data_IF_867471569487
#
_entry.id   IF_867471569487
#
_cell.length_a   1.000
_cell.length_b   1.000
_cell.length_c   1.000
_cell.angle_alpha   90.00
_cell.angle_beta   90.00
_cell.angle_gamma   90.00
#
_symmetry.space_group_name_H-M   'P 1'
#
loop_
_entity.id
_entity.type
_entity.pdbx_description
1 polymer ?
#
# COMPACT_ATOMS: atom_id res chain seq x y z
N UNK A 1 2.18 -47.71 30.37
CA UNK A 1 3.05 -47.65 28.98
C UNK A 1 1.39 -48.17 27.93
N UNK A 2 0.85 -46.81 26.62
CA UNK A 2 -0.29 -47.45 25.83
C UNK A 2 0.08 -47.65 24.22
N UNK A 3 -0.24 -49.20 24.31
CA UNK A 3 0.01 -49.48 22.70
C UNK A 3 -1.76 -48.76 21.77
N UNK A 4 -0.75 -48.33 20.73
CA UNK A 4 -2.02 -47.88 19.87
C UNK A 4 -2.12 -47.87 18.74
N UNK A 5 -3.23 -48.68 17.99
CA UNK A 5 -3.72 -49.14 17.05
C UNK A 5 -4.46 -48.27 16.18
N UNK A 6 -3.60 -47.33 15.91
CA UNK A 6 -4.73 -45.94 15.18
C UNK A 6 -4.95 -46.06 13.52
N UNK A 7 -3.63 -47.26 12.77
CA UNK A 7 -4.03 -46.79 11.77
C UNK A 7 -5.07 -48.17 11.16
N UNK A 8 -4.69 -49.15 11.80
CA UNK A 8 -5.64 -50.36 11.09
C UNK A 8 -7.61 -49.71 11.41
N UNK A 9 -7.18 -48.99 12.72
CA UNK A 9 -9.05 -48.38 13.35
C UNK A 9 -9.14 -47.39 11.90
N UNK A 10 -8.55 -46.48 11.64
CA UNK A 10 -8.71 -45.80 10.15
C UNK A 10 -9.18 -46.20 9.26
N UNK A 11 -8.04 -47.56 8.62
CA UNK A 11 -8.40 -48.10 7.37
C UNK A 11 -9.82 -48.57 7.82
N UNK A 12 -10.06 -49.31 8.83
CA UNK A 12 -11.56 -50.29 9.08
C UNK A 12 -12.65 -49.31 8.83
N UNK A 13 -12.39 -47.69 9.51
CA UNK A 13 -13.94 -46.90 8.76
C UNK A 13 -13.33 -46.57 7.45
N UNK A 14 -12.22 -46.31 6.63
CA UNK A 14 -12.46 -46.17 5.51
C UNK A 14 -13.26 -47.45 4.74
N UNK A 15 -13.00 -48.36 5.15
CA UNK A 15 -13.35 -49.70 4.03
C UNK A 15 -14.84 -49.54 4.54
N UNK A 16 -15.68 -49.45 5.49
CA UNK A 16 -16.75 -49.18 6.33
C UNK A 16 -17.46 -47.71 5.13
N UNK A 17 -16.60 -46.87 4.57
CA UNK A 17 -17.15 -46.11 4.21
C UNK A 17 -17.24 -46.74 2.67
N UNK A 18 -16.38 -47.16 2.18
CA UNK A 18 -16.61 -47.73 0.89
C UNK A 18 -17.45 -48.95 0.71
N UNK A 19 -17.68 -49.93 1.73
CA UNK A 19 -18.67 -50.95 1.23
C UNK A 19 -19.98 -50.30 1.23
N UNK A 20 -20.67 -49.28 1.67
CA UNK A 20 -21.56 -49.03 1.40
C UNK A 20 -22.84 -49.45 1.78
N UNK A 21 -22.71 -50.20 3.49
CA UNK A 21 -23.40 -50.66 3.89
C UNK A 21 -24.36 -50.16 4.94
N UNK A 22 -25.56 -50.42 5.65
CA UNK A 22 -25.95 -49.47 6.88
C UNK A 22 -25.88 -48.27 6.49
N UNK A 23 -26.00 -47.54 5.80
CA UNK A 23 -25.33 -45.96 5.70
C UNK A 23 -27.21 -45.16 5.82
N UNK A 24 -27.30 -44.13 6.38
CA UNK A 24 -28.47 -43.63 6.69
C UNK A 24 -28.26 -41.87 6.67
N UNK A 25 -27.46 -41.73 6.18
CA UNK A 25 -27.52 -40.73 5.20
C UNK A 25 -26.83 -40.28 3.48
N UNK A 26 -27.53 -39.74 2.71
CA UNK A 26 -26.96 -39.59 1.56
C UNK A 26 -26.62 -38.31 0.99
N UNK A 27 -25.29 -37.91 0.83
CA UNK A 27 -25.13 -36.60 0.40
C UNK A 27 -25.21 -35.97 -1.16
N UNK A 28 -25.96 -35.19 -1.20
CA UNK A 28 -25.86 -35.08 -2.69
C UNK A 28 -25.01 -33.54 -3.01
N UNK A 29 -23.80 -34.00 -3.90
CA UNK A 29 -23.08 -32.33 -4.28
C UNK A 29 -23.10 -32.27 -6.09
N UNK A 30 -22.45 -30.99 -6.16
CA UNK A 30 -21.83 -30.64 -7.88
C UNK A 30 -23.26 -30.89 -8.27
N UNK A 31 -24.45 -29.32 -8.14
CA UNK A 31 -25.99 -29.77 -8.03
C UNK A 31 -26.95 -30.80 -8.20
N UNK A 32 -26.24 -31.92 -7.50
CA UNK A 32 -27.28 -32.80 -7.68
C UNK A 32 -26.64 -34.12 -8.32
N UNK A 33 -25.74 -33.80 -9.49
CA UNK A 33 -25.14 -34.73 -10.43
C UNK A 33 -24.70 -36.01 -10.10
N UNK A 34 -24.09 -36.04 -8.55
CA UNK A 34 -23.65 -36.93 -7.84
C UNK A 34 -23.72 -36.69 -6.45
N UNK A 35 -23.89 -37.96 -5.96
CA UNK A 35 -23.94 -38.43 -4.65
C UNK A 35 -23.35 -39.74 -4.04
N UNK A 36 -23.11 -38.85 -2.37
CA UNK A 36 -22.19 -39.85 -1.29
C UNK A 36 -23.08 -40.40 -0.52
N UNK A 37 -23.37 -41.83 -0.02
CA UNK A 37 -23.69 -42.19 0.75
C UNK A 37 -22.86 -42.19 2.07
N UNK A 38 -22.90 -42.06 3.24
CA UNK A 38 -22.30 -41.90 4.62
C UNK A 38 -23.17 -42.20 5.92
N UNK A 39 -22.33 -41.95 6.77
CA UNK A 39 -22.99 -42.44 8.39
C UNK A 39 -22.94 -41.64 9.55
N UNK A 40 -24.25 -41.33 9.85
CA UNK A 40 -24.53 -39.90 10.61
C UNK A 40 -23.78 -40.07 11.95
N UNK A 41 -23.39 -40.97 12.74
CA UNK A 41 -22.97 -40.92 14.00
C UNK A 41 -21.30 -40.48 13.38
N UNK A 42 -21.16 -40.93 12.25
CA UNK A 42 -19.08 -40.97 12.30
C UNK A 42 -19.35 -39.36 12.13
N UNK A 43 -20.18 -38.74 10.95
CA UNK A 43 -20.09 -37.46 10.19
C UNK A 43 -20.44 -36.28 11.51
N UNK A 44 -21.77 -36.67 12.27
CA UNK A 44 -21.92 -36.22 13.55
C UNK A 44 -20.65 -35.58 14.75
N UNK A 45 -19.68 -36.68 14.67
CA UNK A 45 -18.66 -36.52 15.92
C UNK A 45 -17.49 -36.08 15.25
N UNK A 46 -17.46 -35.82 14.20
CA UNK A 46 -15.57 -35.47 13.74
C UNK A 46 -16.15 -34.28 12.60
N UNK A 47 -17.20 -33.54 12.75
CA UNK A 47 -17.84 -31.96 12.21
C UNK A 47 -18.81 -32.02 13.21
N UNK A 48 -18.98 -30.78 13.39
CA UNK A 48 -19.67 -29.56 14.06
C UNK A 48 -21.20 -29.55 12.97
N UNK A 49 -20.41 -29.22 12.01
CA UNK A 49 -21.45 -28.65 10.94
C UNK A 49 -22.42 -29.67 10.71
N UNK A 50 -22.01 -31.39 10.28
CA UNK A 50 -22.46 -32.11 9.97
C UNK A 50 -23.63 -32.78 11.10
N UNK A 51 -23.16 -31.99 12.32
CA UNK A 51 -23.85 -32.32 13.89
C UNK A 51 -25.26 -31.46 13.74
N UNK A 52 -25.23 -30.00 13.31
CA UNK A 52 -26.01 -29.06 13.14
C UNK A 52 -27.00 -29.94 12.32
N UNK A 53 -26.83 -29.70 10.97
CA UNK A 53 -26.95 -29.98 9.53
C UNK A 53 -28.00 -31.53 10.05
N UNK A 54 -27.59 -32.31 10.54
CA UNK A 54 -28.23 -33.41 10.54
C UNK A 54 -29.48 -33.37 11.65
N UNK A 55 -29.72 -32.52 12.68
CA UNK A 55 -30.54 -32.32 13.61
C UNK A 55 -31.44 -30.94 12.88
N UNK A 56 -31.17 -30.62 11.82
CA UNK A 56 -32.32 -29.86 11.38
C UNK A 56 -33.85 -30.55 11.21
N UNK A 57 -34.58 -29.73 11.71
CA UNK A 57 -36.09 -29.71 11.75
C UNK A 57 -36.71 -30.30 9.78
N UNK A 58 -36.12 -29.73 9.32
CA UNK A 58 -36.63 -29.84 8.05
C UNK A 58 -35.66 -31.41 6.96
N UNK A 59 -34.69 -31.08 7.98
CA UNK A 59 -33.67 -33.02 7.45
C UNK A 59 -34.21 -33.70 8.14
N UNK A 60 -35.71 -34.41 7.36
CA UNK A 60 -36.35 -35.98 7.96
C UNK A 60 -35.65 -37.01 6.92
N UNK A 61 -35.64 -38.23 7.60
CA UNK A 61 -35.61 -39.11 6.66
C UNK A 61 -36.88 -39.65 6.13
N UNK A 62 -36.04 -39.98 5.07
CA UNK A 62 -37.51 -41.06 3.97
C UNK A 62 -37.77 -42.20 4.69
N UNK A 63 -38.76 -42.92 3.74
CA UNK A 63 -39.89 -44.39 4.19
C UNK A 63 -38.68 -45.32 4.24
N UNK A 64 -37.06 -45.04 4.21
CA UNK A 64 -36.26 -45.91 4.11
C UNK A 64 -35.10 -45.80 5.16
N UNK A 65 -35.47 -44.79 6.67
CA UNK A 65 -34.57 -44.26 7.14
C UNK A 65 -33.49 -43.15 7.02
N UNK A 66 -33.43 -42.91 5.78
CA UNK A 66 -32.18 -42.23 4.94
C UNK A 66 -32.81 -40.71 4.87
N UNK A 67 -31.51 -39.95 5.12
CA UNK A 67 -31.25 -38.31 5.51
C UNK A 67 -30.71 -38.27 4.18
N UNK A 68 -31.17 -37.19 3.53
CA UNK A 68 -30.70 -36.31 2.67
C UNK A 68 -30.20 -34.96 2.81
N UNK A 69 -28.84 -34.50 2.45
CA UNK A 69 -28.13 -33.37 2.35
C UNK A 69 -27.46 -33.13 0.93
N UNK A 70 -28.14 -31.63 0.98
CA UNK A 70 -27.66 -31.16 -0.26
C UNK A 70 -26.73 -30.29 -0.14
N UNK A 71 -25.02 -30.19 -1.05
CA UNK A 71 -23.93 -29.70 -1.28
C UNK A 71 -23.76 -29.44 -2.70
N UNK A 72 -24.91 -27.93 -3.12
CA UNK A 72 -24.43 -27.61 -4.82
C UNK A 72 -23.45 -27.36 -4.89
N UNK A 73 -22.65 -26.49 -4.05
CA UNK A 73 -21.08 -25.33 -4.57
C UNK A 73 -20.56 -26.41 -4.27
N UNK A 74 -20.18 -27.80 -4.14
CA UNK A 74 -18.66 -28.57 -3.88
C UNK A 74 -18.60 -29.56 -4.86
N UNK A 75 -17.42 -29.68 -5.57
CA UNK A 75 -16.96 -30.22 -6.37
C UNK A 75 -16.77 -32.17 -5.61
N UNK A 76 -17.20 -32.98 -6.63
CA UNK A 76 -17.13 -34.66 -6.27
C UNK A 76 -15.72 -35.16 -5.73
N UNK A 77 -14.88 -34.42 -6.37
CA UNK A 77 -13.23 -34.36 -5.97
C UNK A 77 -12.71 -34.18 -4.33
N UNK A 78 -13.55 -32.88 -4.23
CA UNK A 78 -13.33 -32.28 -3.31
C UNK A 78 -13.84 -32.74 -1.54
N UNK A 79 -15.05 -33.15 -2.21
CA UNK A 79 -16.20 -34.10 -1.23
C UNK A 79 -15.38 -35.33 -0.95
N UNK A 80 -14.80 -36.30 -2.18
CA UNK A 80 -14.47 -37.40 -1.72
C UNK A 80 -13.51 -37.27 -0.14
N UNK A 81 -12.56 -36.19 -0.71
CA UNK A 81 -11.68 -36.18 0.27
C UNK A 81 -11.83 -35.83 1.30
N UNK A 82 -12.60 -34.50 1.99
CA UNK A 82 -13.26 -34.16 3.11
C UNK A 82 -14.18 -35.55 3.53
N UNK A 83 -14.59 -36.85 2.85
CA UNK A 83 -15.01 -37.96 3.51
C UNK A 83 -14.12 -39.08 3.90
N UNK A 84 -12.82 -39.16 3.01
CA UNK A 84 -11.91 -39.77 3.21
C UNK A 84 -11.26 -39.25 4.55
N UNK A 85 -11.16 -37.97 4.66
CA UNK A 85 -10.58 -37.34 5.84
C UNK A 85 -11.38 -37.66 7.50
N UNK A 86 -12.68 -37.17 7.32
CA UNK A 86 -13.47 -37.68 7.89
C UNK A 86 -13.55 -39.30 8.46
N UNK A 87 -13.56 -39.99 8.07
CA UNK A 87 -13.45 -41.76 7.80
C UNK A 87 -11.91 -41.57 8.65
N UNK A 88 -11.60 -41.68 7.79
CA UNK A 88 -9.63 -42.34 7.78
C UNK A 88 -9.05 -41.24 8.65
N UNK A 89 -9.17 -39.89 8.90
CA UNK A 89 -8.29 -38.76 8.95
C UNK A 89 -7.06 -39.17 7.74
N UNK A 90 -7.21 -39.72 6.55
CA UNK A 90 -6.38 -39.55 5.74
C UNK A 90 -6.53 -38.55 5.09
N UNK A 91 -5.70 -37.48 4.37
CA UNK A 91 -5.56 -36.91 3.12
C UNK A 91 -4.55 -37.05 2.68
N UNK A 92 -4.53 -37.49 1.22
CA UNK A 92 -3.47 -37.46 0.30
C UNK A 92 -3.46 -36.53 -0.75
N UNK A 93 -2.52 -35.63 -1.09
CA UNK A 93 -2.31 -34.30 -1.92
C UNK A 93 -1.21 -34.80 -2.81
N UNK A 94 -0.87 -35.94 -3.16
CA UNK A 94 0.11 -35.91 -3.95
C UNK A 94 -0.12 -35.64 -5.70
N UNK A 95 0.66 -35.30 -5.85
CA UNK A 95 0.25 -34.75 -7.55
C UNK A 95 -0.67 -33.86 -7.55
N UNK A 96 -1.60 -32.97 -6.74
CA UNK A 96 -2.65 -32.11 -6.68
C UNK A 96 -2.03 -31.12 -6.72
N UNK A 97 -2.96 -30.32 -7.77
CA UNK A 97 -2.94 -28.63 -7.98
C UNK A 97 -3.19 -27.69 -7.08
N UNK A 98 -2.06 -26.62 -7.00
CA UNK A 98 -2.30 -25.87 -5.30
C UNK A 98 -3.31 -25.07 -5.30
N UNK A 99 -4.49 -24.98 -6.52
CA UNK A 99 -5.86 -24.34 -6.41
C UNK A 99 -6.46 -25.31 -5.62
N UNK A 100 -6.33 -27.04 -5.61
CA UNK A 100 -7.06 -27.98 -5.36
C UNK A 100 -7.17 -27.64 -3.71
N UNK A 101 -5.83 -28.19 -3.37
CA UNK A 101 -5.66 -27.80 -1.88
C UNK A 101 -5.93 -26.43 -1.32
N UNK A 102 -6.00 -25.17 -2.43
CA UNK A 102 -6.30 -24.14 -1.51
C UNK A 102 -8.22 -24.23 -1.34
N UNK A 103 -8.83 -25.00 -2.79
CA UNK A 103 -10.39 -25.24 -2.37
C UNK A 103 -10.54 -26.16 -1.35
N UNK A 104 -9.95 -26.80 -1.48
CA UNK A 104 -9.79 -28.05 -0.20
C UNK A 104 -10.06 -27.49 1.14
N UNK A 105 -9.11 -26.86 1.37
CA UNK A 105 -8.56 -25.74 2.58
C UNK A 105 -10.51 -25.01 3.12
N UNK A 106 -10.76 -24.44 1.81
CA UNK A 106 -12.03 -23.95 2.07
C UNK A 106 -13.13 -24.54 2.54
N UNK A 107 -13.14 -25.99 1.59
CA UNK A 107 -14.54 -27.02 2.32
C UNK A 107 -14.25 -27.07 3.33
N UNK A 108 -12.97 -27.82 3.71
CA UNK A 108 -12.38 -27.91 5.18
C UNK A 108 -13.31 -27.23 6.23
N UNK A 109 -13.19 -25.65 5.70
CA UNK A 109 -13.68 -24.48 7.26
C UNK A 109 -14.79 -24.71 7.14
N UNK A 110 -15.90 -24.73 5.67
CA UNK A 110 -17.27 -25.13 5.37
C UNK A 110 -17.42 -26.28 6.49
N UNK A 111 -16.98 -27.11 6.86
CA UNK A 111 -17.41 -28.84 7.04
C UNK A 111 -17.05 -28.28 8.51
N UNK A 112 -16.49 -26.94 9.30
CA UNK A 112 -16.21 -26.96 10.19
C UNK A 112 -14.56 -28.14 10.84
N UNK A 113 -13.79 -28.60 10.21
CA UNK A 113 -13.04 -28.63 10.03
C UNK A 113 -11.84 -28.51 10.57
N UNK A 114 -11.43 -28.01 11.91
CA UNK A 114 -10.53 -27.38 12.30
C UNK A 114 -9.36 -27.50 11.83
N UNK A 115 -8.69 -28.79 12.33
CA UNK A 115 -7.65 -29.52 12.33
C UNK A 115 -7.16 -29.47 10.72
N UNK A 116 -8.09 -29.92 9.63
CA UNK A 116 -7.39 -30.67 8.66
C UNK A 116 -7.06 -28.85 7.91
N UNK A 117 -7.85 -27.99 8.28
CA UNK A 117 -7.89 -26.56 7.40
C UNK A 117 -6.91 -25.93 8.21
N UNK A 118 -6.47 -25.84 9.61
CA UNK A 118 -5.16 -25.19 10.13
C UNK A 118 -3.64 -26.15 10.01
N UNK A 119 -4.17 -27.31 8.69
CA UNK A 119 -3.04 -27.97 8.03
C UNK A 119 -2.72 -27.85 6.97
N UNK A 120 -3.93 -27.66 6.32
CA UNK A 120 -3.61 -26.69 4.78
C UNK A 120 -3.19 -25.30 4.73
N UNK A 121 -4.32 -24.68 5.61
CA UNK A 121 -3.24 -23.11 5.57
C UNK A 121 -1.68 -23.58 5.89
N UNK A 122 -1.44 -23.77 6.77
CA UNK A 122 0.58 -24.20 7.04
C UNK A 122 0.75 -24.62 5.76
N UNK A 123 0.57 -25.95 5.64
CA UNK A 123 1.02 -26.65 3.85
C UNK A 123 0.87 -25.69 2.48
N UNK A 124 0.46 -24.60 2.56
CA UNK A 124 0.06 -23.71 1.67
C UNK A 124 0.97 -22.33 1.69
N UNK A 125 1.33 -22.05 3.20
CA UNK A 125 2.06 -21.45 3.10
C UNK A 125 3.72 -21.39 3.24
N UNK A 126 3.83 -22.84 3.79
CA UNK A 126 5.16 -23.38 4.10
C UNK A 126 5.99 -23.59 2.20
N UNK A 127 4.90 -23.90 1.59
CA UNK A 127 5.57 -24.79 0.10
C UNK A 127 4.62 -23.89 -0.84
N UNK A 128 4.07 -23.59 -0.73
CA UNK A 128 3.01 -22.86 -2.01
C UNK A 128 3.30 -21.15 -2.23
N UNK A 129 4.05 -20.63 -1.63
CA UNK A 129 4.28 -19.35 -1.15
C UNK A 129 4.16 -18.39 -2.68
N UNK A 130 4.91 -19.15 -3.50
CA UNK A 130 5.00 -18.15 -5.10
C UNK A 130 3.47 -18.28 -5.75
N UNK A 131 2.75 -19.15 -5.53
CA UNK A 131 0.93 -19.32 -6.57
C UNK A 131 0.38 -18.49 -4.99
N UNK A 132 0.48 -18.43 -3.91
CA UNK A 132 -0.53 -17.58 -2.94
C UNK A 132 0.17 -16.23 -3.68
N UNK A 133 1.20 -15.81 -3.98
CA UNK A 133 1.79 -14.13 -4.66
C UNK A 133 0.92 -13.64 -5.65
N UNK A 134 1.12 -14.94 -6.69
CA UNK A 134 0.58 -14.40 -7.80
C UNK A 134 -0.89 -14.68 -7.66
N UNK A 135 -1.50 -15.19 -6.97
CA UNK A 135 -2.80 -15.35 -6.73
C UNK A 135 -3.56 -14.49 -5.42
N UNK A 136 -2.88 -13.28 -5.33
CA UNK A 136 -3.34 -12.81 -4.03
C UNK A 136 -4.12 -11.88 -4.01
N UNK A 137 -4.93 -11.33 -5.03
CA UNK A 137 -5.86 -10.83 -4.37
C UNK A 137 -6.90 -11.50 -4.95
N UNK A 138 -7.17 -12.68 -5.45
CA UNK A 138 -8.13 -13.76 -5.36
C UNK A 138 -8.24 -14.42 -3.85
N UNK A 139 -6.97 -14.44 -3.33
CA UNK A 139 -6.91 -15.24 -1.93
C UNK A 139 -7.68 -14.32 -0.49
N UNK A 140 -7.03 -13.22 -1.28
CA UNK A 140 -7.66 -12.00 -0.03
C UNK A 140 -9.11 -12.36 -0.45
N UNK A 141 -9.18 -11.85 -1.00
CA UNK A 141 -11.04 -11.79 -0.90
C UNK A 141 -11.75 -13.04 -0.68
N UNK A 142 -11.40 -14.19 -0.61
CA UNK A 142 -11.92 -15.52 -0.15
C UNK A 142 -11.83 -15.23 1.22
N UNK A 143 -10.26 -15.38 2.23
CA UNK A 143 -9.96 -15.11 3.35
C UNK A 143 -10.80 -14.55 4.15
N UNK A 144 -10.60 -12.97 3.88
CA UNK A 144 -10.63 -11.79 4.86
C UNK A 144 -12.49 -11.65 4.61
N UNK A 145 -13.51 -12.45 3.87
CA UNK A 145 -15.06 -12.10 4.05
C UNK A 145 -15.44 -13.47 5.38
N UNK A 146 -13.82 -14.13 5.71
CA UNK A 146 -14.16 -16.12 6.58
C UNK A 146 -13.98 -15.20 8.16
N UNK A 147 -14.14 -15.47 9.12
CA UNK A 147 -13.47 -15.62 10.30
C UNK A 147 -12.51 -15.99 10.78
N UNK A 148 -12.35 -17.33 10.06
CA UNK A 148 -10.99 -18.18 10.41
C UNK A 148 -9.68 -17.84 9.50
N UNK A 149 -8.89 -18.37 9.03
CA UNK A 149 -7.50 -18.43 8.03
C UNK A 149 -6.82 -17.23 8.74
N UNK A 150 -6.40 -17.21 10.15
CA UNK A 150 -5.64 -16.73 10.77
C UNK A 150 -4.03 -16.34 10.33
N UNK A 151 -3.38 -17.63 9.81
CA UNK A 151 -2.65 -17.39 9.61
C UNK A 151 -2.14 -17.01 7.94
N UNK A 152 -2.92 -17.50 7.26
CA UNK A 152 -3.20 -17.10 5.73
C UNK A 152 -3.46 -15.66 5.27
N UNK A 153 -4.67 -15.23 7.08
CA UNK A 153 -4.44 -13.52 6.92
C UNK A 153 -3.40 -12.76 7.49
N UNK A 154 -2.48 -13.28 7.95
CA UNK A 154 -1.17 -12.96 8.74
C UNK A 154 -0.10 -12.81 7.45
N UNK A 155 0.10 -14.50 6.84
CA UNK A 155 0.75 -13.93 5.87
C UNK A 155 0.43 -13.05 4.71
N UNK A 156 -0.64 -12.60 4.36
CA UNK A 156 -1.46 -11.51 2.95
C UNK A 156 -1.21 -10.19 4.39
N UNK A 157 -1.41 -10.02 5.64
CA UNK A 157 -1.37 -8.75 6.09
C UNK A 157 0.13 -8.02 5.88
N UNK A 158 1.07 -9.33 6.39
CA UNK A 158 2.66 -8.77 6.00
C UNK A 158 2.92 -8.34 4.69
N UNK A 159 2.63 -8.64 3.72
CA UNK A 159 2.63 -8.56 2.08
C UNK A 159 2.02 -7.32 1.72
N UNK A 160 0.56 -7.27 1.84
CA UNK A 160 -0.01 -6.15 1.79
C UNK A 160 0.57 -4.40 2.05
N UNK A 161 1.09 -4.36 3.44
CA UNK A 161 1.47 -3.25 4.16
C UNK A 161 2.33 -3.19 3.03
N UNK A 162 3.32 -3.52 2.71
CA UNK A 162 4.41 -3.14 1.07
C UNK A 162 4.01 -2.80 0.46
N UNK A 163 3.02 -3.66 -0.12
CA UNK A 163 2.44 -3.76 -1.56
C UNK A 163 1.01 -3.73 -1.85
N UNK A 164 0.32 -2.41 -1.20
CA UNK A 164 -0.96 -2.55 -1.02
C UNK A 164 -1.33 -2.39 -2.59
N UNK A 165 -0.88 -2.21 -4.02
CA UNK A 165 -1.34 -1.98 -5.02
C UNK A 165 -1.83 -3.81 -5.79
N UNK A 166 -1.22 -4.85 -4.69
CA UNK A 166 -1.46 -5.97 -5.07
C UNK A 166 -3.03 -6.48 -5.55
N UNK A 167 -3.84 -5.31 -4.32
CA UNK A 167 -5.22 -5.38 -4.13
C UNK A 167 -5.51 -4.32 -5.11
N UNK A 168 -5.33 -3.38 -4.64
CA UNK A 168 -6.03 -1.85 -5.06
C UNK A 168 -5.98 -2.02 -6.36
N UNK A 169 -5.20 -2.51 -7.19
CA UNK A 169 -5.02 -2.12 -8.68
C UNK A 169 -5.40 -3.60 -9.14
N UNK A 170 -5.59 -4.50 -8.86
CA UNK A 170 -6.52 -5.66 -8.97
C UNK A 170 -7.81 -5.45 -9.87
N UNK A 171 -8.05 -6.11 -10.87
CA UNK A 171 -9.06 -5.97 -12.12
C UNK A 171 -10.10 -6.53 -11.36
N UNK A 172 -10.19 -7.01 -9.94
CA UNK A 172 -11.56 -7.87 -9.32
C UNK A 172 -11.34 -6.88 -8.21
N UNK A 173 -10.60 -5.66 -8.21
CA UNK A 173 -11.25 -5.11 -6.57
C UNK A 173 -12.60 -4.61 -6.34
N UNK A 174 -13.20 -4.23 -7.72
CA UNK A 174 -14.62 -4.12 -7.44
C UNK A 174 -15.55 -4.64 -7.24
N UNK A 175 -15.58 -6.37 -7.03
CA UNK A 175 -16.13 -7.80 -6.97
C UNK A 175 -15.29 -8.02 -5.37
N UNK A 176 -14.73 -7.43 -4.60
CA UNK A 176 -14.70 -7.31 -3.11
C UNK A 176 -15.95 -7.68 -2.63
N UNK A 177 -16.01 -8.49 -1.20
CA UNK A 177 -16.83 -8.55 -0.36
C UNK A 177 -16.60 -7.00 0.26
N UNK A 178 -17.89 -6.24 1.08
CA UNK A 178 -17.74 -5.30 1.52
C UNK A 178 -16.68 -5.46 3.12
N UNK A 179 -16.68 -6.42 3.71
CA UNK A 179 -16.21 -7.29 4.94
C UNK A 179 -14.20 -6.78 4.73
N UNK A 180 -14.35 -7.50 3.25
CA UNK A 180 -12.95 -7.97 3.24
C UNK A 180 -12.16 -6.04 2.71
N UNK A 181 -13.52 -5.90 2.11
CA UNK A 181 -13.05 -3.76 2.09
C UNK A 181 -12.15 -3.29 3.48
N UNK A 182 -13.35 -3.39 4.30
CA UNK A 182 -13.76 -2.55 5.78
C UNK A 182 -12.35 -3.37 6.63
N UNK A 183 -12.12 -4.84 6.54
CA UNK A 183 -11.15 -5.00 7.03
C UNK A 183 -9.53 -4.45 6.21
N UNK A 184 -9.34 -4.02 5.16
CA UNK A 184 -8.04 -3.56 4.71
C UNK A 184 -8.54 -1.99 5.23
N UNK A 185 -9.44 -1.24 5.02
CA UNK A 185 -9.11 0.14 5.45
C UNK A 185 -9.39 0.47 7.13
N UNK A 186 -9.20 -0.77 7.83
CA UNK A 186 -9.19 -0.69 9.20
C UNK A 186 -7.58 -0.68 9.36
N UNK A 187 -6.86 -1.11 8.33
CA UNK A 187 -5.36 -0.94 8.34
C UNK A 187 -5.35 1.36 8.16
N UNK A 188 -3.91 1.11 9.50
CA UNK A 188 -3.43 2.05 9.45
C UNK A 188 -1.78 2.05 8.94
N UNK A 189 -1.51 1.06 8.47
CA UNK A 189 -0.40 0.43 8.16
C UNK A 189 0.19 0.64 6.53
N UNK A 190 -0.89 0.43 5.84
CA UNK A 190 -0.86 0.66 4.50
C UNK A 190 0.33 1.53 3.92
N UNK A 191 1.33 1.25 2.88
CA UNK A 191 1.63 2.03 2.44
C UNK A 191 1.42 2.54 0.90
N UNK A 192 0.52 3.13 1.36
CA UNK A 192 -0.43 4.03 0.24
C UNK A 192 -1.44 5.17 0.72
N UNK A 193 -1.13 6.12 -0.20
CA UNK A 193 -1.47 7.18 -0.31
C UNK A 193 -3.46 7.43 0.43
N UNK A 194 -3.56 7.83 1.10
CA UNK A 194 -5.17 8.06 1.67
C UNK A 194 -6.52 8.32 0.65
N UNK A 195 -5.89 9.44 0.07
CA UNK A 195 -6.49 10.09 -1.51
C UNK A 195 -6.84 8.77 -2.33
N UNK A 196 -5.70 7.71 -2.79
CA UNK A 196 -6.16 6.99 -3.45
C UNK A 196 -6.45 5.65 -2.78
N UNK A 197 -6.50 5.65 -1.65
CA UNK A 197 -7.53 4.51 -1.21
C UNK A 197 -9.22 4.90 -1.34
N UNK A 198 -9.72 6.36 -1.04
CA UNK A 198 -10.63 7.25 -1.52
C UNK A 198 -11.14 6.79 -2.53
N UNK A 199 -10.54 7.11 -3.68
CA UNK A 199 -10.29 6.57 -5.17
C UNK A 199 -11.01 5.15 -5.44
N UNK A 200 -10.19 4.11 -4.79
CA UNK A 200 -10.67 3.21 -5.16
C UNK A 200 -11.93 2.95 -4.53
N UNK A 201 -11.96 3.22 -3.04
CA UNK A 201 -13.35 3.02 -2.24
C UNK A 201 -14.34 3.49 -2.72
N UNK A 202 -14.79 5.07 -3.65
CA UNK A 202 -15.32 5.45 -4.72
C UNK A 202 -15.53 4.58 -5.66
N UNK A 203 -14.39 3.94 -6.63
CA UNK A 203 -14.67 3.04 -7.62
C UNK A 203 -15.71 1.72 -6.98
N UNK A 204 -14.91 1.35 -6.41
CA UNK A 204 -16.14 0.09 -5.29
C UNK A 204 -17.67 0.34 -5.34
N UNK A 205 -17.41 1.40 -4.55
CA UNK A 205 -19.22 2.02 -4.37
C UNK A 205 -19.67 2.37 -5.32
N UNK A 206 -19.61 2.77 -6.02
CA UNK A 206 -19.81 3.33 -7.99
C UNK A 206 -20.09 1.46 -8.82
N UNK A 207 -19.30 0.80 -8.68
CA UNK A 207 -19.28 -0.15 -8.93
C UNK A 207 -20.64 -1.46 -8.31
N UNK A 208 -20.61 -1.07 -7.08
CA UNK A 208 -22.16 -1.87 -6.04
C UNK A 208 -23.57 -1.07 -6.75
N UNK A 209 -23.34 -0.01 -7.38
CA UNK A 209 -24.63 0.82 -7.89
C UNK A 209 -24.58 0.98 -9.13
N UNK A 210 -24.97 -0.17 -10.26
CA UNK A 210 -24.84 -0.17 -11.63
C UNK A 210 -25.59 0.66 -12.07
N UNK A 211 -26.68 1.12 -11.38
CA UNK A 211 -27.78 2.14 -12.20
C UNK A 211 -27.17 3.78 -12.18
N UNK A 212 -26.37 3.97 -11.55
CA UNK A 212 -25.86 4.96 -11.61
C UNK A 212 -25.46 5.96 -12.88
N UNK A 213 -25.60 7.00 -13.38
CA UNK A 213 -24.99 7.64 -14.51
C UNK A 213 -23.37 7.60 -14.44
N UNK A 214 -22.89 7.52 -15.76
CA UNK A 214 -21.21 7.39 -15.76
C UNK A 214 -21.09 9.22 -15.85
N UNK A 215 -21.34 9.91 -15.99
CA UNK A 215 -21.15 11.15 -15.47
C UNK A 215 -21.62 11.69 -14.31
N UNK A 216 -20.28 12.49 -13.05
CA UNK A 216 -20.72 13.01 -12.23
C UNK A 216 -21.76 14.14 -12.36
N UNK A 217 -21.51 14.76 -13.22
CA UNK A 217 -22.36 15.80 -13.55
C UNK A 217 -24.20 15.90 -13.64
N UNK A 218 -24.32 14.30 -13.88
CA UNK A 218 -25.38 14.26 -13.87
C UNK A 218 -26.14 13.62 -12.86
N UNK A 219 -25.21 13.57 -11.93
CA UNK A 219 -25.81 13.33 -10.70
C UNK A 219 -26.86 13.80 -9.76
N UNK A 220 -27.88 12.90 -9.32
CA UNK A 220 -29.27 13.64 -8.49
C UNK A 220 -28.49 13.65 -7.03
N UNK A 221 -29.38 13.93 -6.24
CA UNK A 221 -28.91 13.79 -4.53
C UNK A 221 -29.34 12.40 -4.14
N UNK A 222 -30.07 11.94 -4.70
CA UNK A 222 -30.50 10.23 -4.99
C UNK A 222 -29.47 9.28 -5.09
N UNK A 223 -28.91 9.41 -6.29
CA UNK A 223 -27.41 8.92 -6.67
C UNK A 223 -26.57 9.03 -5.73
N UNK A 224 -26.27 10.42 -5.24
CA UNK A 224 -25.30 11.08 -3.95
C UNK A 224 -26.03 9.92 -2.75
N UNK A 225 -27.46 9.66 -2.63
CA UNK A 225 -27.38 8.85 -1.25
C UNK A 225 -27.18 7.27 -1.64
N UNK A 226 -27.72 6.53 -2.56
CA UNK A 226 -27.36 5.33 -2.87
C UNK A 226 -26.17 4.82 -2.95
N UNK A 227 -24.65 5.68 -3.54
CA UNK A 227 -23.24 5.48 -2.89
C UNK A 227 -23.18 5.70 -1.68
N UNK A 228 -23.76 6.59 -0.88
CA UNK A 228 -23.24 6.26 0.40
C UNK A 228 -23.62 5.57 1.32
N UNK A 229 -24.97 5.09 0.77
CA UNK A 229 -25.26 4.27 1.46
C UNK A 229 -24.58 2.62 1.16
N UNK A 230 -24.48 2.94 -0.01
CA UNK A 230 -23.18 1.38 -0.19
C UNK A 230 -21.76 1.33 0.44
N UNK A 231 -21.32 2.42 0.89
CA UNK A 231 -20.17 2.99 1.65
C UNK A 231 -20.04 3.07 3.14
N UNK A 232 -21.33 2.94 3.54
CA UNK A 232 -21.34 3.22 5.09
C UNK A 232 -20.66 2.82 5.89
N UNK A 233 -20.31 1.09 5.57
CA UNK A 233 -19.19 0.88 6.56
C UNK A 233 -17.89 0.70 5.93
N UNK A 234 -17.53 1.62 4.88
CA UNK A 234 -16.43 1.79 4.74
C UNK A 234 -16.33 3.08 5.55
N UNK A 235 -16.82 4.51 5.21
CA UNK A 235 -16.67 5.53 5.58
C UNK A 235 -15.88 6.10 7.43
N UNK A 236 -16.38 5.18 8.13
CA UNK A 236 -15.93 5.35 9.52
C UNK A 236 -14.58 5.38 9.53
N UNK A 237 -13.76 4.19 8.62
CA UNK A 237 -12.56 3.67 8.71
C UNK A 237 -11.55 4.55 7.81
N UNK A 238 -12.03 5.48 6.86
CA UNK A 238 -11.55 6.64 6.03
C UNK A 238 -11.33 7.85 6.99
N UNK A 239 -12.29 8.17 7.49
CA UNK A 239 -12.41 8.96 8.24
C UNK A 239 -12.08 9.65 9.30
N UNK A 240 -11.85 8.33 10.18
CA UNK A 240 -11.06 8.30 10.90
C UNK A 240 -9.23 8.44 10.97
N UNK A 241 -8.39 8.53 9.71
CA UNK A 241 -7.46 9.17 9.30
C UNK A 241 -7.66 10.59 9.26
N UNK A 242 -8.27 10.95 8.68
CA UNK A 242 -8.79 12.85 8.33
C UNK A 242 -8.92 13.68 9.09
N UNK A 243 -8.99 13.24 10.30
CA UNK A 243 -9.71 14.11 11.77
C UNK A 243 -8.52 13.66 12.63
N UNK A 244 -7.29 14.08 12.93
CA UNK A 244 -6.85 14.39 13.90
C UNK A 244 -7.46 15.14 14.94
N UNK A 245 -7.64 14.58 16.09
CA UNK A 245 -7.85 15.63 17.27
C UNK A 245 -6.45 15.94 18.14
N UNK A 246 -6.12 16.85 18.86
CA UNK A 246 -5.06 17.26 19.43
C UNK A 246 -4.55 15.85 20.17
N UNK A 247 -3.45 15.52 19.95
CA UNK A 247 -2.80 14.06 20.78
C UNK A 247 -2.58 14.23 22.10
N UNK A 248 -3.29 13.93 22.72
CA UNK A 248 -3.12 13.56 24.18
C UNK A 248 -2.38 12.46 24.47
N UNK A 249 -1.15 12.86 24.86
CA UNK A 249 -0.04 12.04 25.45
C UNK A 249 -0.54 10.93 26.52
N UNK A 250 -0.78 9.77 26.55
CA UNK A 250 -0.78 8.84 27.84
C UNK A 250 0.57 8.05 27.67
N UNK A 251 1.49 8.28 28.26
CA UNK A 251 3.07 6.96 28.08
C UNK A 251 2.64 6.00 28.71
N UNK A 252 3.36 5.24 28.03
CA UNK A 252 3.77 3.69 27.98
C UNK A 252 4.70 3.67 27.19
N UNK A 253 6.05 3.63 28.01
CA UNK A 253 7.36 3.21 27.23
C UNK A 253 7.40 1.96 27.04
N UNK A 254 8.02 2.06 25.50
CA UNK A 254 8.32 1.48 24.10
C UNK A 254 9.27 1.78 23.75
N UNK A 255 10.21 0.62 22.97
CA UNK A 255 11.57 0.95 23.11
C UNK A 255 12.07 2.07 22.18
N UNK A 256 13.27 2.44 22.50
CA UNK A 256 13.53 3.39 21.13
C UNK A 256 13.46 3.41 19.75
N UNK A 257 12.02 4.43 19.24
CA UNK A 257 11.48 4.56 17.98
C UNK A 257 12.62 5.08 17.17
N UNK A 258 13.38 4.46 16.19
CA UNK A 258 13.86 4.77 14.72
C UNK A 258 13.40 6.01 14.96
N UNK A 259 14.57 7.11 14.82
CA UNK A 259 14.03 9.06 14.20
C UNK A 259 13.46 8.37 12.89
N UNK A 260 12.14 9.14 12.70
CA UNK A 260 11.66 9.10 11.37
C UNK A 260 12.78 10.13 10.39
N UNK A 261 13.30 9.48 9.29
CA UNK A 261 14.16 10.60 9.17
C UNK A 261 13.68 11.96 8.84
N UNK A 262 14.22 13.01 8.25
CA UNK A 262 13.97 14.21 8.27
C UNK A 262 13.33 14.93 6.98
N UNK A 263 13.94 14.05 5.75
CA UNK A 263 14.09 14.39 4.64
C UNK A 263 13.63 13.07 3.96
N UNK A 264 13.20 12.88 2.69
CA UNK A 264 13.06 11.85 1.70
C UNK A 264 13.72 11.70 0.58
N UNK A 265 14.64 13.06 0.50
CA UNK A 265 16.01 12.86 -0.60
C UNK A 265 17.03 13.27 -0.34
N UNK A 266 17.21 13.69 0.90
CA UNK A 266 18.77 13.82 1.77
C UNK A 266 19.14 13.06 3.14
N UNK A 267 20.27 13.00 3.43
CA UNK A 267 20.77 12.23 5.01
C UNK A 267 21.18 12.91 5.45
N UNK A 268 21.31 12.85 6.97
CA UNK A 268 22.09 14.00 7.87
C UNK A 268 23.44 14.28 6.80
N UNK A 269 24.06 13.50 6.58
CA UNK A 269 25.42 13.96 5.72
C UNK A 269 25.34 14.62 5.10
N UNK A 270 24.13 14.69 3.96
CA UNK A 270 23.96 16.28 3.10
C UNK A 270 23.69 17.22 3.70
N UNK A 271 22.73 17.16 4.89
CA UNK A 271 22.52 18.07 5.46
C UNK A 271 23.13 19.11 6.38
N UNK A 272 24.60 18.05 7.09
CA UNK A 272 25.59 18.57 7.49
C UNK A 272 26.84 19.29 6.11
N UNK A 273 26.51 18.42 5.23
CA UNK A 273 27.29 19.47 4.30
C UNK A 273 27.15 20.90 3.52
N UNK A 274 25.69 20.78 3.66
CA UNK A 274 25.14 21.94 2.94
C UNK A 274 25.10 23.24 4.27
N UNK A 275 25.23 22.66 5.72
CA UNK A 275 25.34 23.80 6.82
C UNK A 275 26.66 24.34 6.31
N UNK A 276 27.62 23.36 6.38
CA UNK A 276 29.08 24.00 6.11
C UNK A 276 29.44 24.87 4.64
N UNK A 277 28.59 24.66 3.66
CA UNK A 277 28.49 25.48 2.92
C UNK A 277 27.85 27.02 3.10
N UNK A 278 26.76 27.39 4.00
CA UNK A 278 26.69 27.97 4.19
C UNK A 278 27.49 29.09 5.31
N UNK A 279 27.86 28.74 5.94
CA UNK A 279 28.81 29.04 7.05
C UNK A 279 29.99 29.14 6.27
N UNK A 280 30.43 29.05 5.10
CA UNK A 280 31.91 28.84 4.71
C UNK A 280 33.02 28.00 5.32
N UNK A 281 32.41 27.33 5.56
CA UNK A 281 33.62 26.22 6.17
C UNK A 281 34.11 25.46 5.47
N UNK A 282 35.20 24.77 6.14
CA UNK A 282 36.46 24.62 4.80
C UNK A 282 36.20 22.67 5.22
N UNK A 283 35.49 22.50 6.41
CA UNK A 283 35.09 21.18 6.15
C UNK A 283 33.97 21.13 6.78
N UNK A 284 32.76 19.89 6.25
CA UNK A 284 31.78 19.68 6.77
C UNK A 284 31.49 19.37 8.38
N UNK A 285 30.31 19.87 8.92
CA UNK A 285 29.90 19.30 10.03
C UNK A 285 30.01 17.58 10.86
N UNK A 286 29.78 17.55 11.88
CA UNK A 286 29.34 16.45 12.51
C UNK A 286 27.91 15.98 12.52
N UNK A 287 27.59 14.78 11.66
CA UNK A 287 25.42 14.87 11.72
C UNK A 287 25.55 14.73 13.16
N UNK A 288 26.02 14.70 13.85
CA UNK A 288 25.46 14.91 15.67
C UNK A 288 25.56 16.36 16.08
N UNK A 289 26.36 17.18 14.95
CA UNK A 289 26.32 19.04 15.42
C UNK A 289 26.33 19.49 14.25
N UNK A 290 24.81 19.70 13.53
CA UNK A 290 24.78 20.48 12.66
C UNK A 290 24.11 21.85 13.22
N UNK A 291 24.38 22.53 13.05
CA UNK A 291 24.28 23.97 13.23
C UNK A 291 22.79 24.96 13.26
N UNK A 292 22.29 24.14 11.61
CA UNK A 292 20.55 24.19 11.57
C UNK A 292 19.78 22.95 11.60
N UNK A 293 18.43 23.95 11.64
CA UNK A 293 17.38 22.82 11.75
C UNK A 293 17.03 23.20 10.66
N UNK A 294 16.39 22.11 9.74
CA UNK A 294 15.77 21.57 8.75
C UNK A 294 14.23 21.88 8.93
N UNK A 295 13.77 22.53 8.53
CA UNK A 295 12.58 23.00 8.66
C UNK A 295 11.59 22.26 7.68
N UNK A 296 11.08 20.98 7.18
CA UNK A 296 10.44 20.84 6.03
C UNK A 296 9.30 21.85 5.64
N UNK A 297 9.28 23.04 5.04
CA UNK A 297 7.90 24.05 4.44
C UNK A 297 7.35 23.06 3.24
N UNK A 298 8.15 22.63 2.07
CA UNK A 298 7.54 22.20 1.02
C UNK A 298 7.89 20.59 1.00
N UNK A 299 7.22 19.75 0.72
CA UNK A 299 7.29 18.23 0.22
C UNK A 299 6.59 18.09 -1.05
N UNK A 300 6.94 17.74 -2.52
CA UNK A 300 6.65 17.66 -3.76
C UNK A 300 5.48 16.48 -3.27
N UNK A 301 5.52 15.46 -3.14
CA UNK A 301 4.57 14.39 -2.67
C UNK A 301 3.52 14.44 -1.74
N UNK A 302 3.47 15.50 -0.64
CA UNK A 302 2.83 16.13 0.11
C UNK A 302 1.74 17.56 -0.29
N UNK A 303 2.24 17.93 -0.81
CA UNK A 303 1.66 19.22 -1.18
C UNK A 303 1.49 20.15 -2.48
N UNK A 304 2.27 18.54 -3.63
CA UNK A 304 2.23 18.77 -5.26
C UNK A 304 2.86 19.57 -6.20
N UNK A 305 3.10 19.17 -7.20
CA UNK A 305 4.38 19.75 -8.11
C UNK A 305 3.84 20.72 -8.68
N UNK A 306 3.13 21.65 -8.59
CA UNK A 306 2.15 22.88 -9.11
C UNK A 306 3.32 23.68 -9.05
N UNK A 307 4.04 24.55 -9.90
CA UNK A 307 4.61 25.38 -10.04
C UNK A 307 4.06 27.09 -8.66
N UNK A 308 3.11 26.66 -8.71
CA UNK A 308 2.30 27.68 -8.33
C UNK A 308 2.27 27.65 -6.70
N UNK A 309 2.29 26.37 -5.97
CA UNK A 309 2.53 25.74 -4.87
C UNK A 309 3.93 25.96 -4.28
N UNK A 310 4.93 26.12 -4.89
CA UNK A 310 5.90 26.78 -4.27
C UNK A 310 5.58 28.41 -4.03
N UNK A 311 5.34 29.11 -5.29
CA UNK A 311 5.21 30.40 -4.92
C UNK A 311 4.28 30.88 -3.47
N UNK A 312 2.73 29.84 -3.12
CA UNK A 312 2.24 30.39 -2.24
C UNK A 312 3.05 29.91 -0.78
N UNK A 313 3.52 28.77 -0.72
CA UNK A 313 3.96 28.25 0.31
C UNK A 313 5.56 28.57 0.62
N UNK A 314 6.24 29.06 -0.29
CA UNK A 314 7.53 29.66 0.18
C UNK A 314 7.14 31.04 -0.19
N UNK A 315 6.32 32.27 0.01
CA UNK A 315 6.45 33.20 -0.28
C UNK A 315 6.74 33.78 1.35
N UNK A 316 7.23 34.90 1.55
CA UNK A 316 7.97 35.96 2.58
C UNK A 316 9.03 34.67 3.24
N UNK A 317 9.70 32.89 3.08
CA UNK A 317 10.05 32.78 3.58
C UNK A 317 12.23 32.43 3.12
N UNK A 318 12.70 33.14 4.01
CA UNK A 318 13.97 33.43 3.84
C UNK A 318 15.11 32.23 4.58
N UNK A 319 15.98 32.40 4.21
CA UNK A 319 16.87 30.82 4.40
C UNK A 319 16.63 29.03 4.54
N UNK A 320 16.05 29.71 2.66
CA UNK A 320 15.32 27.98 2.12
C UNK A 320 16.58 27.35 1.59
N UNK A 321 16.30 25.92 1.47
CA UNK A 321 17.14 25.15 0.93
C UNK A 321 16.34 24.66 -0.06
N UNK A 322 16.50 24.53 -1.54
CA UNK A 322 15.65 23.81 -2.32
C UNK A 322 16.29 22.38 -3.10
N UNK A 323 15.99 21.58 -2.61
CA UNK A 323 16.85 20.18 -3.24
C UNK A 323 15.54 19.02 -4.19
N UNK A 324 16.01 18.64 -4.88
CA UNK A 324 15.04 18.36 -6.24
C UNK A 324 16.12 17.04 -6.66
N UNK A 325 15.33 15.84 -6.76
CA UNK A 325 15.53 14.39 -7.43
C UNK A 325 15.23 14.40 -8.59
N UNK A 326 16.61 14.48 -9.39
CA UNK A 326 16.09 14.07 -10.95
C UNK A 326 15.68 12.39 -10.97
N UNK A 327 15.01 12.30 -12.19
CA UNK A 327 14.16 11.51 -12.87
C UNK A 327 14.90 10.26 -13.22
N UNK A 328 15.07 9.28 -13.25
CA UNK A 328 15.64 8.12 -13.96
C UNK A 328 17.47 8.08 -13.32
N UNK A 329 18.07 8.92 -12.74
CA UNK A 329 19.69 9.49 -12.50
C UNK A 329 19.35 9.32 -10.61
N UNK A 330 20.52 9.10 -10.20
CA UNK A 330 20.85 9.69 -8.52
C UNK A 330 21.36 10.86 -8.71
N UNK A 331 21.00 11.99 -9.17
CA UNK A 331 21.19 13.15 -9.15
C UNK A 331 20.49 13.67 -7.99
N UNK A 332 20.85 14.87 -7.17
CA UNK A 332 20.40 15.41 -6.54
C UNK A 332 21.05 16.78 -6.78
N UNK A 333 19.97 17.69 -6.74
CA UNK A 333 20.16 19.42 -7.26
C UNK A 333 19.18 19.89 -6.47
N UNK A 334 20.23 21.55 -6.15
CA UNK A 334 19.42 22.08 -5.38
C UNK A 334 19.87 23.37 -5.29
N UNK A 335 19.37 24.46 -4.65
CA UNK A 335 19.81 26.06 -4.43
C UNK A 335 19.47 26.43 -3.03
N UNK A 336 20.07 26.96 -2.44
CA UNK A 336 20.06 28.08 -1.40
C UNK A 336 20.17 29.43 -1.53
N UNK A 337 18.91 29.26 -0.70
CA UNK A 337 18.85 31.51 -0.78
C UNK A 337 18.48 31.99 0.19
N UNK A 338 19.49 32.65 0.94
CA UNK A 338 19.41 33.69 2.05
C UNK A 338 18.29 34.59 2.21
N UNK A 339 17.89 35.12 0.60
CA UNK A 339 17.10 35.70 1.22
C UNK A 339 15.32 35.46 0.81
N UNK A 340 14.34 36.17 1.56
CA UNK A 340 12.24 35.98 1.12
C UNK A 340 12.38 36.25 0.16
N UNK A 341 11.59 35.00 -0.36
CA UNK A 341 10.74 34.70 -1.77
C UNK A 341 9.55 35.88 -1.64
N UNK A 342 9.46 36.38 -2.73
CA UNK A 342 8.41 37.47 -3.33
C UNK A 342 7.82 36.74 -4.40
N UNK A 343 6.40 36.43 -4.71
CA UNK A 343 5.36 36.19 -5.42
C UNK A 343 4.80 37.63 -5.49
N UNK A 344 4.57 38.52 -5.16
CA UNK A 344 4.16 39.52 -5.20
C UNK A 344 4.30 40.91 -6.65
N UNK A 345 5.05 40.00 -7.22
CA UNK A 345 5.72 41.06 -8.52
C UNK A 345 4.81 41.26 -9.65
N UNK A 346 4.66 42.08 -10.30
CA UNK A 346 4.23 42.68 -11.81
C UNK A 346 5.01 41.84 -12.56
N UNK A 347 6.17 42.12 -12.48
CA UNK A 347 6.90 41.67 -13.71
C UNK A 347 8.49 40.94 -13.27
N UNK A 348 9.27 40.42 -13.59
CA UNK A 348 10.37 39.69 -13.17
C UNK A 348 11.29 40.70 -12.21
N UNK A 349 11.92 39.45 -11.18
CA UNK A 349 12.53 40.88 -10.49
C UNK A 349 13.75 39.62 -10.16
N UNK A 350 14.79 40.35 -10.45
CA UNK A 350 16.19 39.95 -10.15
C UNK A 350 16.62 40.40 -8.18
N UNK A 351 16.98 39.56 -7.84
CA UNK A 351 17.29 39.43 -6.11
C UNK A 351 19.06 39.30 -5.86
N UNK A 352 19.66 40.43 -6.19
CA UNK A 352 21.22 40.55 -5.54
C UNK A 352 21.76 39.55 -4.70
N UNK A 353 22.23 38.90 -4.27
CA UNK A 353 23.57 37.99 -3.30
C UNK A 353 24.43 37.78 -3.47
N UNK A 354 25.48 37.61 -2.56
CA UNK A 354 26.44 36.49 -2.89
C UNK A 354 26.61 35.43 -2.00
N UNK A 355 25.60 35.37 -1.12
CA UNK A 355 25.49 34.16 -0.37
C UNK A 355 24.38 32.56 -0.58
N UNK A 356 23.63 33.26 -1.57
CA UNK A 356 22.87 32.12 -2.43
C UNK A 356 24.20 31.12 -3.14
N UNK A 357 24.01 29.66 -3.10
CA UNK A 357 24.44 28.74 -4.04
C UNK A 357 23.84 27.84 -4.63
N UNK A 358 24.07 27.37 -5.61
CA UNK A 358 23.65 25.76 -6.39
C UNK A 358 24.41 25.05 -6.09
N UNK A 359 24.07 23.77 -6.09
CA UNK A 359 24.99 22.84 -5.77
C UNK A 359 23.93 21.43 -6.56
N UNK A 360 24.83 19.86 -6.44
CA UNK A 360 24.67 19.02 -7.02
C UNK A 360 25.48 18.28 -5.59
N UNK A 361 24.45 16.56 -5.19
CA UNK A 361 24.86 16.07 -3.87
C UNK A 361 25.50 15.04 -4.35
N UNK A 362 26.78 14.29 -3.68
CA UNK A 362 26.90 12.80 -4.03
C UNK A 362 25.75 12.25 -3.50
N UNK A 363 25.65 10.89 -4.21
CA UNK A 363 24.48 10.10 -4.20
C UNK A 363 24.64 9.12 -4.95
N UNK A 364 24.57 8.02 -4.77
CA UNK A 364 24.38 6.75 -5.46
C UNK A 364 25.45 6.40 -5.68
N UNK A 365 25.88 6.56 -7.31
CA UNK A 365 26.94 6.25 -8.15
C UNK A 365 27.73 7.81 -7.99
N UNK A 366 26.98 8.78 -7.83
CA UNK A 366 27.76 9.87 -8.20
C UNK A 366 28.81 10.03 -6.48
N UNK A 367 29.81 10.40 -6.85
CA UNK A 367 31.06 10.11 -5.53
C UNK A 367 31.61 11.30 -5.02
N UNK A 368 31.05 12.76 -5.74
CA UNK A 368 31.65 14.31 -5.44
C UNK A 368 30.65 14.63 -5.09
N UNK A 369 29.97 15.66 -4.06
CA UNK A 369 29.65 16.55 -4.27
C UNK A 369 30.15 17.98 -5.04
N UNK A 370 29.02 18.86 -5.52
CA UNK A 370 29.76 20.09 -6.59
C UNK A 370 28.89 21.18 -5.55
N UNK A 371 29.83 21.87 -5.03
CA UNK A 371 29.17 23.69 -4.46
C UNK A 371 29.56 24.59 -5.69
N UNK A 372 28.54 25.16 -6.19
CA UNK A 372 28.55 26.34 -7.16
C UNK A 372 28.36 27.85 -6.29
N UNK A 373 29.44 28.54 -6.23
CA UNK A 373 28.72 30.00 -5.92
C UNK A 373 27.83 30.71 -6.75
N UNK A 374 27.48 32.25 -6.09
CA UNK A 374 27.18 33.05 -7.35
C UNK A 374 28.45 33.88 -7.53
N UNK A 375 28.24 33.77 -9.30
CA UNK A 375 29.75 34.79 -10.09
C UNK A 375 28.97 36.04 -9.86
N UNK A 376 27.80 36.59 -10.69
CA UNK A 376 27.37 37.34 -10.99
C UNK A 376 25.98 37.80 -9.37
N UNK A 377 25.88 38.79 -8.79
CA UNK A 377 25.96 38.99 -7.54
C UNK A 377 24.49 39.51 -7.83
N UNK A 378 24.18 40.30 -9.15
CA UNK A 378 22.95 40.85 -9.62
C UNK A 378 22.07 39.40 -10.22
N UNK A 379 22.35 38.31 -10.58
CA UNK A 379 21.52 36.97 -10.77
C UNK A 379 21.38 35.74 -10.35
N UNK A 380 21.39 36.25 -8.79
CA UNK A 380 21.70 35.14 -7.76
C UNK A 380 20.22 34.07 -7.79
N UNK A 381 18.90 35.08 -7.93
CA UNK A 381 17.77 34.61 -7.78
C UNK A 381 16.81 35.66 -8.22
N UNK A 382 15.78 34.67 -9.07
CA UNK A 382 14.69 35.50 -10.11
C UNK A 382 13.27 35.19 -9.12
N UNK A 383 12.86 36.44 -8.84
CA UNK A 383 11.20 36.29 -8.32
C UNK A 383 10.51 36.41 -9.70
N UNK A 384 9.76 35.58 -9.74
CA UNK A 384 8.70 35.31 -11.19
C UNK A 384 7.79 35.87 -11.14
N UNK A 385 7.20 36.96 -11.83
CA UNK A 385 6.16 37.78 -12.08
C UNK A 385 5.02 36.69 -12.03
N UNK A 386 3.75 37.03 -11.66
CA UNK A 386 2.35 36.87 -10.89
C UNK A 386 2.40 35.86 -12.10
N UNK A 387 2.09 36.35 -13.42
CA UNK A 387 0.97 35.59 -14.15
C UNK A 387 1.96 34.21 -14.57
N UNK A 388 3.39 34.40 -14.70
CA UNK A 388 4.07 33.30 -15.00
C UNK A 388 4.46 31.86 -13.76
N UNK A 389 4.38 32.11 -12.54
CA UNK A 389 3.74 31.56 -11.37
C UNK A 389 3.00 29.94 -11.58
N UNK A 390 2.13 29.76 -12.64
CA UNK A 390 1.92 28.61 -12.74
C UNK A 390 2.61 27.87 -13.53
N UNK A 391 4.27 28.53 -14.14
CA UNK A 391 4.75 27.59 -15.02
C UNK A 391 6.37 27.78 -14.53
N UNK A 392 6.61 28.37 -13.93
CA UNK A 392 8.10 28.59 -13.21
C UNK A 392 7.85 28.42 -11.71
N UNK A 393 8.79 27.87 -10.77
CA UNK A 393 8.99 27.66 -9.81
C UNK A 393 10.39 27.94 -9.17
N UNK A 394 10.96 28.33 -8.66
CA UNK A 394 12.18 28.41 -7.57
C UNK A 394 13.20 28.59 -8.78
N UNK A 395 13.98 29.64 -9.16
CA UNK A 395 14.85 30.16 -9.88
C UNK A 395 15.92 30.76 -9.36
N UNK A 396 17.15 29.98 -9.54
CA UNK A 396 18.84 30.11 -9.34
C UNK A 396 19.27 30.73 -10.59
N UNK A 397 19.71 31.70 -10.72
CA UNK A 397 20.25 31.62 -12.00
C UNK A 397 20.58 30.92 -13.06
N UNK A 398 21.27 30.02 -12.87
CA UNK A 398 22.06 28.44 -13.62
C UNK A 398 21.29 27.39 -13.74
N UNK A 399 20.70 27.53 -12.47
CA UNK A 399 19.33 26.45 -12.63
C UNK A 399 17.57 26.59 -12.15
N UNK A 400 17.40 26.20 -12.73
CA UNK A 400 15.48 27.06 -12.37
C UNK A 400 14.35 25.42 -12.72
N UNK A 401 13.43 25.43 -11.69
CA UNK A 401 12.54 24.43 -12.11
C UNK A 401 11.40 24.90 -13.28
N UNK A 402 10.52 24.67 -14.06
CA UNK A 402 9.56 25.07 -15.23
C UNK A 402 8.93 23.81 -15.66
N UNK A 403 7.55 24.14 -15.60
CA UNK A 403 6.82 22.90 -16.56
C UNK A 403 5.50 23.69 -17.23
N UNK A 404 5.60 23.11 -18.38
CA UNK A 404 4.24 23.58 -19.41
C UNK A 404 3.07 23.26 -18.99
N UNK A 405 3.29 21.77 -18.51
CA UNK A 405 2.01 21.31 -17.65
C UNK A 405 1.34 21.24 -16.67
N UNK A 406 2.52 22.61 -15.82
CA UNK A 406 2.19 22.93 -14.49
C UNK A 406 2.02 21.87 -13.76
N UNK A 407 3.04 20.90 -13.71
CA UNK A 407 3.49 20.05 -12.90
C UNK A 407 5.22 20.07 -13.05
N UNK A 408 6.10 19.99 -12.13
CA UNK A 408 7.11 19.54 -12.82
C UNK A 408 7.85 17.97 -12.86
N UNK A 409 6.61 17.34 -13.03
CA UNK A 409 7.52 15.44 -12.80
C UNK A 409 6.29 14.81 -14.28
N UNK A 410 5.47 15.94 -14.81
CA UNK A 410 4.73 15.85 -16.14
C UNK A 410 5.26 16.14 -17.65
N UNK A 411 6.43 16.47 -17.17
CA UNK A 411 7.55 17.03 -18.52
C UNK A 411 9.16 16.91 -17.50
N UNK A 412 9.82 17.82 -18.95
CA UNK A 412 11.11 17.72 -18.81
C UNK A 412 11.57 19.02 -19.15
N UNK A 413 10.84 20.19 -18.36
CA UNK A 413 11.24 21.36 -17.95
C UNK A 413 11.79 21.92 -17.20
N UNK A 414 12.42 21.58 -16.16
CA UNK A 414 13.51 21.94 -15.23
C UNK A 414 14.97 21.84 -16.36
N UNK A 415 15.96 22.67 -15.56
CA UNK A 415 16.98 23.43 -16.51
C UNK A 415 18.27 23.85 -15.38
N UNK A 416 19.21 23.21 -15.71
CA UNK A 416 20.96 23.62 -15.49
C UNK A 416 21.70 23.60 -16.72
N UNK A 417 21.88 25.26 -16.58
CA UNK A 417 23.45 25.32 -17.62
C UNK A 417 24.17 24.38 -17.55
N UNK A 418 24.41 24.15 -19.08
CA UNK A 418 25.72 23.77 -19.25
C UNK A 418 27.05 24.55 -18.75
N UNK A 419 26.95 25.56 -18.85
CA UNK A 419 28.54 26.27 -18.49
C UNK A 419 27.93 27.55 -17.49
N UNK A 420 28.86 27.64 -15.70
CA UNK A 420 28.07 28.56 -14.89
C UNK A 420 28.45 30.02 -15.75
N UNK A 421 27.28 30.83 -15.69
CA UNK A 421 27.36 31.78 -16.67
C UNK A 421 27.18 32.82 -15.25
N UNK A 422 26.31 32.29 -14.06
CA UNK A 422 25.30 33.13 -13.15
C UNK A 422 26.06 32.48 -11.65
N UNK A 423 26.42 31.28 -11.68
CA UNK A 423 27.28 30.58 -10.98
C UNK A 423 28.22 30.38 -11.48
N UNK A 424 29.04 29.55 -10.83
CA UNK A 424 30.59 29.27 -11.04
C UNK A 424 30.98 27.97 -11.65
N UNK A 425 30.14 27.15 -11.28
CA UNK A 425 30.01 25.71 -11.32
C UNK A 425 29.49 25.45 -12.61
N UNK A 426 29.08 24.78 -13.58
CA UNK A 426 28.22 23.17 -13.71
C UNK A 426 27.63 22.50 -12.59
N UNK A 427 26.26 22.39 -12.69
CA UNK A 427 25.98 21.11 -11.53
C UNK A 427 26.29 19.60 -12.21
N UNK A 428 26.28 19.53 -13.92
CA UNK A 428 25.69 18.23 -14.28
C UNK A 428 26.65 17.71 -15.20
N UNK A 429 26.68 16.62 -15.65
CA UNK A 429 27.94 16.49 -16.68
C UNK A 429 27.08 15.69 -17.90
N UNK A 430 25.95 15.61 -17.78
CA UNK A 430 24.37 15.44 -18.73
C UNK A 430 24.86 16.01 -20.28
N UNK A 431 24.26 15.66 -21.19
CA UNK A 431 24.39 16.03 -22.77
C UNK A 431 23.13 17.66 -22.84
N UNK A 432 21.86 17.03 -21.86
CA UNK A 432 21.09 17.83 -21.36
C UNK A 432 21.01 19.10 -20.70
N UNK A 433 20.70 20.39 -20.84
CA UNK A 433 20.61 20.97 -20.06
C UNK A 433 19.25 20.85 -19.32
N UNK A 434 18.80 20.57 -19.70
CA UNK A 434 16.97 20.01 -19.49
C UNK A 434 16.77 18.40 -18.76
N UNK A 435 15.98 18.56 -17.92
CA UNK A 435 15.41 17.37 -16.70
C UNK A 435 14.31 17.43 -16.95
N UNK A 436 13.71 15.90 -16.23
CA UNK A 436 12.28 15.69 -15.14
C UNK A 436 12.82 15.31 -13.84
N UNK A 437 11.89 15.79 -12.91
CA UNK A 437 12.16 15.34 -11.62
C UNK A 437 11.09 14.39 -11.20
N UNK A 438 11.41 13.49 -10.06
CA UNK A 438 10.15 12.64 -8.95
C UNK A 438 10.33 13.08 -7.78
N UNK A 439 11.09 13.77 -7.05
CA UNK A 439 10.49 14.91 -5.95
C UNK A 439 11.36 15.90 -5.96
N UNK A 440 10.80 17.01 -5.07
CA UNK A 440 11.24 17.47 -4.46
C UNK A 440 11.14 18.22 -3.03
N UNK A 441 11.70 19.01 -2.23
CA UNK A 441 11.70 19.18 -1.11
C UNK A 441 12.59 20.52 -0.80
N UNK A 442 11.42 21.55 0.03
CA UNK A 442 11.88 23.01 0.27
C UNK A 442 12.24 23.03 1.66
N UNK A 443 13.17 23.15 2.60
CA UNK A 443 13.65 23.52 3.83
C UNK A 443 13.73 24.66 4.10
N UNK A 444 13.22 25.48 5.12
CA UNK A 444 13.86 26.03 6.03
C UNK A 444 14.76 26.47 7.52
N UNK A 445 15.85 26.80 6.95
CA UNK A 445 16.88 26.75 7.74
C UNK A 445 16.55 27.60 8.98
N UNK A 446 16.77 27.24 10.13
CA UNK A 446 16.66 27.72 11.66
C UNK A 446 17.48 27.60 12.34
N UNK A 447 19.13 28.95 12.95
CA UNK A 447 20.07 28.37 12.95
C UNK A 447 19.58 28.26 15.07
N UNK A 448 20.25 26.80 15.16
CA UNK A 448 19.99 26.60 16.35
C UNK A 448 20.67 27.41 17.56
N UNK A 449 20.04 27.75 18.20
CA UNK A 449 20.62 28.39 19.29
C UNK A 449 21.26 27.90 20.47
N UNK A 450 22.54 27.60 20.71
CA UNK A 450 23.55 27.12 21.82
C UNK A 450 22.83 27.30 23.42
#
# INVERSE_FOLDING_TARGET
MSLKFFDKLSQNLIELLNDKNDYNVIIEVENNEKSFTAHSNVLKFRSSYFRRELEKENIQPNENNIKTIIKSNISTQIFNVILQYIYGGIVDLENCETRFIFDLMLAADEFELEELTNKLETLLIETKGSWLRTHFSFIYHFIFSRNDFKKLKNFCNDIIVKYPSLIFDSSDFTSFEESAIVSLLERDDLQIEEIKIWDYVIKWGIARNPDLPTDVEEWTNENFFSLKTSLQQCLPHILKSVILPPRTTLITELPPRAKEPFSTIISEEHAAEISAWIDRETSNYATTNIPYDFQLILLGTRDGFAPQTFWNICNGHSNTVVIVRVKGTDEIIGGYNPLAWDNTHLDDKWMGTKDSFIFSLKNGNIQNSILSRVKDINFAILNIRKNDQNKYGPYFGDFRMYSDKSNFTLDYGCFCRKSGYYYEKKLRSSLSEKFSIINYEVFKLVRKTI
#
